data_IF_169529266199
#
_entry.id   IF_169529266199
#
_cell.length_a   1.000
_cell.length_b   1.000
_cell.length_c   1.000
_cell.angle_alpha   90.00
_cell.angle_beta   90.00
_cell.angle_gamma   90.00
#
_symmetry.space_group_name_H-M   'P 1'
#
loop_
_entity.id
_entity.type
_entity.pdbx_description
1 polymer ?
#
# COMPACT_ATOMS: atom_id res chain seq x y z
N UNK A 1 -10.32 17.04 3.28
CA UNK A 1 -10.45 15.81 2.52
C UNK A 1 -9.52 14.83 2.70
N UNK A 2 -9.71 13.63 2.65
CA UNK A 2 -9.13 12.15 2.71
C UNK A 2 -7.99 12.59 1.42
N UNK A 3 -6.91 11.57 1.35
CA UNK A 3 -6.14 11.38 -0.15
C UNK A 3 -6.74 10.45 -0.32
N UNK A 4 -6.50 10.31 -1.80
CA UNK A 4 -7.06 8.98 -2.38
C UNK A 4 -5.86 8.41 -3.59
N UNK A 5 -6.03 7.24 -3.68
CA UNK A 5 -5.29 6.19 -4.33
C UNK A 5 -5.67 6.45 -5.83
N UNK A 6 -5.08 6.30 -6.72
CA UNK A 6 -5.13 5.91 -8.46
C UNK A 6 -4.39 5.20 -8.94
N UNK A 7 -5.16 4.19 -9.21
CA UNK A 7 -4.22 2.68 -9.90
C UNK A 7 -4.29 3.31 -11.72
N UNK A 8 -2.64 3.31 -11.58
CA UNK A 8 -1.92 3.82 -12.83
C UNK A 8 -2.15 2.90 -13.55
N UNK A 9 -1.99 2.79 -15.18
CA UNK A 9 -2.00 1.71 -15.97
C UNK A 9 -0.61 0.94 -16.17
N UNK A 10 -0.13 1.25 -15.29
CA UNK A 10 1.93 0.49 -15.34
C UNK A 10 1.54 -0.28 -13.77
N UNK A 11 0.23 -0.80 -13.33
CA UNK A 11 0.04 -1.13 -12.14
C UNK A 11 0.63 -0.20 -10.98
N UNK A 12 1.57 0.91 -11.02
CA UNK A 12 1.84 1.51 -9.95
C UNK A 12 -0.18 2.38 -8.99
N UNK A 13 0.62 2.78 -8.13
CA UNK A 13 -0.49 3.44 -7.38
C UNK A 13 0.08 4.76 -7.05
N UNK A 14 -0.95 6.23 -6.79
CA UNK A 14 -0.52 7.14 -7.12
C UNK A 14 -1.04 7.77 -6.20
N UNK A 15 -0.96 8.81 -5.09
CA UNK A 15 -1.83 9.48 -4.18
C UNK A 15 -1.94 11.03 -5.15
N UNK A 16 -3.66 11.25 -5.04
CA UNK A 16 -4.27 12.02 -5.89
C UNK A 16 -5.22 12.90 -4.91
N UNK A 17 -5.42 14.18 -5.26
CA UNK A 17 -6.43 14.81 -4.29
C UNK A 17 -7.47 15.03 -5.35
N UNK A 18 -8.93 15.17 -4.76
CA UNK A 18 -10.57 15.35 -5.49
C UNK A 18 -10.09 17.00 -5.67
N UNK A 19 -10.27 17.55 -7.05
CA UNK A 19 -10.64 18.94 -7.28
C UNK A 19 -12.50 18.88 -6.56
N UNK A 20 -12.61 18.28 -7.91
CA UNK A 20 -14.48 18.13 -7.62
C UNK A 20 -14.89 16.85 -8.15
N UNK A 21 -15.89 16.65 -7.78
CA UNK A 21 -16.72 15.78 -8.44
C UNK A 21 -17.86 15.57 -8.74
N UNK A 22 -18.88 15.27 -10.09
CA UNK A 22 -19.47 15.28 -10.81
C UNK A 22 -19.95 13.85 -10.65
N UNK A 23 -21.55 13.65 -10.20
CA UNK A 23 -21.96 12.20 -10.49
C UNK A 23 -21.17 11.03 -10.12
N UNK A 24 -20.96 10.43 -11.19
CA UNK A 24 -19.76 9.07 -10.91
C UNK A 24 -18.80 9.19 -11.28
N UNK A 25 -18.25 10.31 -11.47
CA UNK A 25 -16.99 10.92 -12.44
C UNK A 25 -16.11 11.92 -11.31
N UNK A 26 -14.81 11.65 -10.85
CA UNK A 26 -14.24 12.65 -10.18
C UNK A 26 -13.14 13.36 -11.11
N UNK A 27 -12.97 14.85 -10.67
CA UNK A 27 -11.76 15.80 -11.58
C UNK A 27 -10.48 15.62 -10.24
N UNK A 28 -9.28 15.10 -10.74
CA UNK A 28 -8.03 14.80 -9.32
C UNK A 28 -7.13 15.52 -10.19
N UNK A 29 -6.14 15.98 -9.28
CA UNK A 29 -5.25 16.54 -9.48
C UNK A 29 -3.92 15.14 -8.83
N UNK A 30 -2.63 15.29 -9.71
CA UNK A 30 -1.87 14.60 -9.30
C UNK A 30 -0.34 15.37 -9.04
N UNK A 31 0.03 14.94 -7.99
CA UNK A 31 1.50 15.18 -7.86
C UNK A 31 2.46 16.17 -8.77
N UNK A 32 2.34 15.63 -9.67
CA UNK A 32 3.06 16.42 -10.97
C UNK A 32 2.54 17.57 -11.58
N UNK A 33 1.33 17.88 -10.53
CA UNK A 33 0.32 19.06 -11.52
C UNK A 33 -0.67 18.51 -12.46
N UNK A 34 -0.46 17.20 -13.19
CA UNK A 34 -1.61 16.64 -14.20
C UNK A 34 -2.94 16.88 -13.51
N UNK A 35 -3.77 17.19 -14.10
CA UNK A 35 -5.23 16.99 -13.66
C UNK A 35 -6.31 16.19 -14.75
N UNK A 36 -6.42 15.03 -14.12
CA UNK A 36 -7.04 14.16 -15.13
C UNK A 36 -8.73 13.74 -14.30
N UNK A 37 -9.72 13.16 -15.46
CA UNK A 37 -11.14 12.97 -15.45
C UNK A 37 -10.76 11.74 -15.30
N UNK A 38 -11.31 11.32 -13.79
CA UNK A 38 -11.62 9.82 -13.53
C UNK A 38 -13.14 9.34 -13.12
N UNK A 39 -13.35 7.71 -13.47
CA UNK A 39 -14.75 7.16 -12.54
C UNK A 39 -13.98 7.41 -11.21
N UNK A 40 -15.16 7.08 -10.38
CA UNK A 40 -14.95 7.07 -9.09
C UNK A 40 -14.33 5.79 -8.51
N UNK A 41 -14.90 4.63 -9.65
CA UNK A 41 -14.24 3.33 -9.05
C UNK A 41 -13.03 2.79 -9.02
N UNK A 42 -12.25 3.65 -10.08
CA UNK A 42 -10.89 3.82 -10.16
C UNK A 42 -10.47 4.37 -8.72
N UNK A 43 -10.69 5.05 -7.92
CA UNK A 43 -10.03 5.84 -6.60
C UNK A 43 -10.48 4.95 -5.47
N UNK A 44 -9.48 4.84 -5.10
CA UNK A 44 -9.35 4.10 -3.08
C UNK A 44 -9.18 4.78 -2.42
N UNK A 45 -9.79 5.10 -1.49
CA UNK A 45 -9.26 5.51 0.13
C UNK A 45 -8.17 5.75 0.00
N UNK A 46 -6.99 6.51 0.42
CA UNK A 46 -5.73 6.48 1.27
C UNK A 46 -5.92 6.68 2.47
N UNK A 47 -5.03 6.07 3.18
CA UNK A 47 -4.66 6.13 4.34
C UNK A 47 -4.59 7.24 5.30
N UNK A 48 -4.74 7.72 6.16
CA UNK A 48 -4.80 9.37 7.08
C UNK A 48 -3.44 9.23 7.32
N UNK A 49 -2.76 10.64 7.27
CA UNK A 49 -1.23 10.45 7.22
C UNK A 49 -1.13 10.42 9.04
N UNK A 50 -2.15 10.01 10.24
CA UNK A 50 -1.95 10.22 11.35
C UNK A 50 -1.73 8.30 11.41
N UNK A 51 -1.90 7.44 10.44
CA UNK A 51 -1.71 5.53 10.59
C UNK A 51 -0.07 5.40 9.79
N UNK A 52 0.82 6.83 9.74
CA UNK A 52 1.88 6.47 9.08
C UNK A 52 2.35 5.92 9.92
N UNK A 53 3.57 4.61 9.70
CA UNK A 53 4.11 3.77 10.60
C UNK A 53 3.48 2.65 11.73
N UNK A 54 2.25 2.39 11.34
CA UNK A 54 1.82 1.41 12.31
C UNK A 54 2.58 0.03 12.26
N UNK A 55 2.47 -0.50 13.57
CA UNK A 55 3.29 -1.93 13.46
C UNK A 55 2.86 -2.91 13.18
N UNK A 56 1.55 -3.21 12.95
CA UNK A 56 0.31 -4.14 12.45
C UNK A 56 -0.78 -3.21 11.51
N UNK A 57 -0.18 -4.14 10.43
CA UNK A 57 -1.35 -3.47 9.27
C UNK A 57 -2.88 -3.54 9.45
N UNK A 58 -3.09 -4.49 10.51
CA UNK A 58 -4.34 -4.71 10.76
C UNK A 58 -5.09 -3.83 11.41
N UNK A 59 -4.49 -2.33 12.06
CA UNK A 59 -4.77 -1.57 12.81
C UNK A 59 -5.54 -0.09 11.61
N UNK A 60 -5.60 -0.81 10.58
CA UNK A 60 -5.65 0.29 9.52
C UNK A 60 -7.21 0.19 9.07
N UNK A 61 -8.04 1.27 9.38
CA UNK A 61 -9.67 1.26 9.13
C UNK A 61 -10.17 0.70 7.38
N UNK A 62 -8.91 0.57 6.43
CA UNK A 62 -8.95 0.30 5.42
C UNK A 62 -7.51 -0.51 4.71
N UNK A 63 -7.84 -1.69 4.93
CA UNK A 63 -6.91 -2.90 4.43
C UNK A 63 -7.05 -2.65 2.65
N UNK A 64 -6.80 -2.56 2.32
CA UNK A 64 -6.52 -1.81 0.76
C UNK A 64 -5.28 -2.41 0.55
N UNK A 65 -4.52 -3.13 -1.20
CA UNK A 65 -3.00 -3.04 -1.59
C UNK A 65 -2.25 -1.74 -1.67
N UNK A 66 -2.63 -0.45 -1.72
CA UNK A 66 -2.06 0.46 -2.28
C UNK A 66 -1.81 0.83 -0.60
N UNK A 67 -2.13 0.73 0.49
CA UNK A 67 -2.33 1.39 1.88
C UNK A 67 -0.90 0.47 2.38
N UNK A 68 -1.20 -1.12 2.33
CA UNK A 68 -0.35 -1.94 3.13
C UNK A 68 1.36 -1.43 2.19
N UNK A 69 1.15 -1.89 0.49
CA UNK A 69 2.73 -1.32 0.04
C UNK A 69 3.00 -0.31 0.93
N UNK A 70 2.59 1.13 0.42
CA UNK A 70 2.46 2.04 1.47
C UNK A 70 3.23 2.05 2.45
N UNK A 71 2.62 1.48 3.14
CA UNK A 71 3.16 1.86 4.68
C UNK A 71 4.93 0.96 4.73
N UNK A 72 4.26 -0.52 4.16
CA UNK A 72 5.83 -1.08 3.52
C UNK A 72 6.94 -0.44 3.22
N UNK A 73 6.50 0.58 2.64
CA UNK A 73 7.46 1.20 1.56
C UNK A 73 8.15 2.94 3.09
N UNK A 74 6.82 3.16 3.47
CA UNK A 74 7.68 4.11 4.76
C UNK A 74 8.41 3.41 5.65
N UNK A 75 7.62 2.31 6.23
CA UNK A 75 8.63 1.46 6.93
C UNK A 75 9.73 1.43 6.69
N UNK A 76 10.16 0.66 5.54
CA UNK A 76 11.49 0.34 4.58
C UNK A 76 12.52 1.51 5.03
N UNK A 77 12.07 2.38 4.33
CA UNK A 77 12.88 3.70 3.93
C UNK A 77 13.28 4.30 5.74
N UNK A 78 12.40 3.78 6.82
CA UNK A 78 13.23 4.17 7.59
C UNK A 78 13.98 3.00 8.91
N UNK A 79 14.38 1.98 8.18
CA UNK A 79 14.93 1.10 8.44
C UNK A 79 14.34 -0.12 8.91
N UNK A 80 13.32 0.57 9.36
CA UNK A 80 12.06 -1.47 9.68
C UNK A 80 11.63 -2.15 8.98
N UNK A 81 12.30 -3.18 8.85
CA UNK A 81 11.81 -4.44 7.89
C UNK A 81 10.92 -5.11 8.25
N UNK A 82 10.37 -5.32 9.21
CA UNK A 82 9.33 -6.20 9.82
C UNK A 82 8.37 -5.26 10.05
N UNK A 83 7.23 -5.57 9.91
CA UNK A 83 5.36 -5.07 10.01
C UNK A 83 4.72 -6.27 10.14
N UNK A 84 4.06 -6.28 11.39
CA UNK A 84 3.09 -7.20 11.61
C UNK A 84 1.74 -6.94 10.49
N UNK A 85 0.57 -8.26 10.45
CA UNK A 85 0.12 -8.07 9.88
C UNK A 85 -1.29 -9.01 10.34
N UNK A 86 -1.29 -8.80 11.53
CA UNK A 86 -2.10 -9.68 13.10
C UNK A 86 -1.30 -11.01 12.98
N UNK A 87 -1.54 -11.65 12.78
CA UNK A 87 -0.95 -13.12 13.63
C UNK A 87 -0.06 -13.27 12.30
N UNK A 88 0.23 -12.78 11.43
CA UNK A 88 1.29 -12.82 10.26
C UNK A 88 2.67 -11.89 10.80
N UNK A 89 3.90 -11.85 10.53
CA UNK A 89 4.85 -11.22 10.72
C UNK A 89 5.20 -10.88 8.88
N UNK A 90 5.65 -9.79 8.26
CA UNK A 90 5.56 -9.26 7.22
C UNK A 90 7.53 -8.54 7.50
N UNK A 91 8.39 -9.44 6.65
CA UNK A 91 9.23 -9.06 6.76
C UNK A 91 9.96 -8.16 4.68
N UNK A 92 10.61 -7.67 4.97
CA UNK A 92 10.72 -6.65 3.75
C UNK A 92 12.41 -6.62 4.02
N UNK A 93 13.43 -7.22 2.39
CA UNK A 93 14.81 -7.49 2.48
C UNK A 93 15.02 -6.07 1.89
N UNK A 94 16.15 -5.53 2.97
CA UNK A 94 17.15 -4.10 2.54
C UNK A 94 18.48 -4.92 1.37
N UNK A 95 18.07 -5.86 0.92
CA UNK A 95 19.27 -6.17 0.10
C UNK A 95 18.36 -5.73 -1.79
N UNK A 96 17.75 -5.72 -1.83
CA UNK A 96 16.23 -5.68 -2.96
C UNK A 96 16.01 -4.12 -2.25
N UNK A 97 15.83 -3.25 -4.06
CA UNK A 97 15.05 -2.44 -4.04
C UNK A 97 13.56 -2.25 -3.79
N UNK A 98 13.31 -1.45 -2.95
CA UNK A 98 11.43 -1.25 -2.28
C UNK A 98 10.84 -2.03 -4.06
N UNK A 99 11.18 -1.37 -4.70
CA UNK A 99 10.25 -1.17 -6.29
C UNK A 99 10.25 -2.47 -6.88
N UNK A 100 11.09 -3.07 -6.59
CA UNK A 100 11.69 -4.79 -7.12
C UNK A 100 10.93 -5.51 -6.46
N UNK A 101 10.31 -5.28 -5.09
CA UNK A 101 10.21 -6.46 -4.10
C UNK A 101 8.37 -6.23 -4.21
N UNK A 102 8.03 -4.78 -4.53
CA UNK A 102 6.80 -4.77 -4.56
C UNK A 102 6.12 -5.38 -5.80
N UNK A 103 6.79 -5.28 -7.23
CA UNK A 103 6.61 -5.87 -8.12
C UNK A 103 6.97 -7.55 -8.22
N UNK A 104 7.37 -7.83 -7.66
CA UNK A 104 7.56 -9.57 -6.98
C UNK A 104 5.96 -10.07 -5.68
N UNK A 105 5.73 -9.29 -5.18
CA UNK A 105 4.07 -9.31 -4.71
C UNK A 105 2.96 -9.47 -5.22
N UNK A 106 2.78 -8.57 -6.51
CA UNK A 106 1.98 -8.16 -7.38
C UNK A 106 1.66 -9.11 -8.28
N UNK A 107 2.98 -9.93 -8.71
CA UNK A 107 2.96 -10.79 -9.57
C UNK A 107 2.18 -12.17 -9.28
N UNK A 108 1.11 -13.07 -9.88
CA UNK A 108 0.94 -14.59 -9.35
C UNK A 108 1.12 -15.46 -9.38
N UNK A 109 2.27 -15.22 -10.55
CA UNK A 109 2.64 -16.58 -10.47
C UNK A 109 4.25 -16.89 -9.95
N UNK A 110 4.80 -16.11 -8.81
CA UNK A 110 5.92 -16.64 -8.09
C UNK A 110 5.92 -17.50 -6.79
N UNK A 111 5.06 -18.73 -6.91
CA UNK A 111 4.89 -19.19 -5.47
C UNK A 111 6.08 -19.93 -5.24
N UNK A 112 7.12 -20.03 -5.87
CA UNK A 112 8.33 -20.94 -5.88
C UNK A 112 9.40 -19.56 -5.00
N UNK A 113 9.58 -18.41 -5.20
CA UNK A 113 10.52 -17.63 -4.89
C UNK A 113 9.81 -16.90 -3.64
N UNK A 114 8.97 -17.36 -2.73
CA UNK A 114 8.71 -16.99 -1.28
C UNK A 114 9.90 -17.31 -0.71
N UNK A 115 10.79 -16.28 -0.52
CA UNK A 115 12.07 -15.72 0.30
C UNK A 115 12.34 -14.31 0.94
N UNK A 116 11.25 -13.87 -0.03
CA UNK A 116 11.86 -11.90 0.19
C UNK A 116 10.09 -11.58 0.82
N UNK A 117 8.95 -12.35 1.64
CA UNK A 117 8.24 -11.96 2.63
C UNK A 117 8.08 -12.96 3.22
N UNK A 118 9.04 -12.93 4.22
CA UNK A 118 8.98 -14.67 4.91
C UNK A 118 7.29 -14.09 6.50
N UNK A 119 5.96 -14.83 5.84
CA UNK A 119 5.26 -15.39 7.07
C UNK A 119 5.18 -15.61 8.09
N UNK A 120 5.76 -14.93 9.04
CA UNK A 120 5.78 -15.84 10.15
C UNK A 120 5.04 -16.14 10.69
N UNK A 121 3.95 -17.24 11.13
CA UNK A 121 2.98 -17.30 12.18
C UNK A 121 3.87 -16.79 13.36
N UNK A 122 3.22 -15.87 13.87
CA UNK A 122 3.85 -15.47 15.30
C UNK A 122 2.82 -16.60 16.16
N UNK A 123 3.75 -16.95 17.81
CA UNK A 123 3.20 -18.05 18.37
C UNK A 123 1.97 -17.36 19.08
N UNK A 124 1.09 -18.35 19.22
CA UNK A 124 -0.55 -18.01 19.83
C UNK A 124 0.03 -17.83 21.02
N UNK A 125 0.05 -17.04 21.84
CA UNK A 125 -0.60 -16.84 23.48
C UNK A 125 -1.55 -17.73 23.96
N UNK A 126 -1.30 -18.14 25.01
CA UNK A 126 -1.84 -19.49 25.01
C UNK A 126 -2.73 -18.28 26.28
N UNK A 127 -4.51 -19.08 25.97
CA UNK A 127 -5.43 -18.69 26.48
C UNK A 127 -5.73 -18.78 28.11
#
# INVERSE_FOLDING_TARGET
MLPLWLQLPNVDWELVKIITTYGAESVISLPDGKVLKVKEDNLVPAIPDILNGVDDLMELSYLNVPADLFILQYRYNQDMIYTKAGPVLVAVNRFKKFLSLVMTILKPTSVRQLKVVMFMQLPTQPS
#
